data_IF_247488923873
#
_entry.id   IF_247488923873
#
_cell.length_a   1.000
_cell.length_b   1.000
_cell.length_c   1.000
_cell.angle_alpha   90.00
_cell.angle_beta   90.00
_cell.angle_gamma   90.00
#
_symmetry.space_group_name_H-M   'P 1'
#
loop_
_entity.id
_entity.type
_entity.pdbx_description
1 polymer ?
#
# COMPACT_ATOMS: atom_id res chain seq x y z
N UNK A 1 16.03 -12.80 -2.65
CA UNK A 1 16.55 -12.05 -2.28
C UNK A 1 15.34 -10.85 -2.05
N UNK A 2 14.94 -10.28 -2.13
CA UNK A 2 14.23 -8.74 -2.90
C UNK A 2 13.05 -9.15 -1.78
N UNK A 3 12.61 -10.01 -1.10
CA UNK A 3 11.76 -10.53 0.13
C UNK A 3 12.28 -10.29 1.43
N UNK A 4 13.74 -10.31 1.12
CA UNK A 4 14.43 -10.03 2.60
C UNK A 4 14.97 -8.52 2.60
N UNK A 5 15.35 -7.69 1.28
CA UNK A 5 16.05 -6.50 1.44
C UNK A 5 14.84 -5.65 1.44
N UNK A 6 13.53 -5.57 1.06
CA UNK A 6 12.70 -4.42 0.34
C UNK A 6 12.48 -3.88 1.89
N UNK A 7 11.63 -5.11 3.11
CA UNK A 7 11.51 -4.50 4.44
C UNK A 7 12.55 -3.87 5.40
N UNK A 8 13.59 -4.16 4.72
CA UNK A 8 15.03 -3.67 5.44
C UNK A 8 15.50 -2.51 4.94
N UNK A 9 15.26 -1.94 3.43
CA UNK A 9 15.33 -0.84 3.51
C UNK A 9 14.72 0.10 3.78
N UNK A 10 13.13 -0.33 3.49
CA UNK A 10 12.02 0.46 4.38
C UNK A 10 12.48 0.79 5.74
N UNK A 11 12.65 -0.30 7.23
CA UNK A 11 13.29 0.26 7.71
C UNK A 11 14.64 0.89 7.60
N UNK A 12 15.69 0.69 7.38
CA UNK A 12 16.67 1.82 6.91
C UNK A 12 16.49 3.20 6.99
N UNK A 13 15.64 3.48 5.83
CA UNK A 13 14.98 4.37 5.50
C UNK A 13 13.83 5.43 6.38
N UNK A 14 13.22 4.50 7.38
CA UNK A 14 13.05 5.02 8.39
C UNK A 14 13.84 5.52 9.61
N UNK A 15 15.03 4.88 9.95
CA UNK A 15 15.78 5.22 10.73
C UNK A 15 16.40 6.17 10.01
N UNK A 16 16.93 6.75 9.23
CA UNK A 16 17.73 7.38 8.38
C UNK A 16 16.66 9.01 8.59
N UNK A 17 15.27 8.79 8.58
CA UNK A 17 14.52 10.19 8.49
C UNK A 17 14.29 10.61 9.81
N UNK A 18 14.28 9.74 10.92
CA UNK A 18 14.34 9.62 12.18
C UNK A 18 15.66 10.46 13.04
N UNK A 19 16.62 9.59 11.97
CA UNK A 19 17.80 10.54 12.95
C UNK A 19 18.43 11.55 11.90
N UNK A 20 17.39 12.14 10.88
CA UNK A 20 17.81 13.54 10.75
C UNK A 20 16.89 14.72 11.14
N UNK A 21 15.46 13.41 11.93
CA UNK A 21 14.35 14.75 12.53
C UNK A 21 15.08 14.98 13.88
N UNK A 22 15.22 14.26 14.72
CA UNK A 22 15.89 13.90 15.77
C UNK A 22 17.10 15.32 16.09
N UNK A 23 17.96 15.46 14.45
CA UNK A 23 18.97 16.11 14.63
C UNK A 23 20.52 15.33 14.98
N UNK A 24 19.95 13.86 15.49
CA UNK A 24 21.57 12.96 15.80
C UNK A 24 22.07 12.99 14.20
N UNK A 25 21.42 13.07 12.60
CA UNK A 25 22.24 13.82 11.50
C UNK A 25 21.58 14.99 11.20
N UNK A 26 22.80 15.63 10.78
CA UNK A 26 22.14 16.85 10.21
C UNK A 26 21.92 17.33 8.96
N UNK A 27 22.03 16.69 8.36
CA UNK A 27 22.52 16.37 6.31
C UNK A 27 20.70 17.44 5.69
N UNK A 28 20.31 17.52 6.56
CA UNK A 28 18.40 18.07 6.18
C UNK A 28 18.20 18.35 6.96
N UNK A 29 18.23 19.99 7.10
CA UNK A 29 17.90 20.94 8.62
C UNK A 29 16.33 21.27 7.47
N UNK A 30 15.49 20.44 6.60
CA UNK A 30 14.06 20.71 6.55
C UNK A 30 13.33 19.89 7.79
N UNK A 31 14.04 18.61 8.26
CA UNK A 31 13.55 17.21 8.67
C UNK A 31 13.79 18.02 10.23
N UNK A 32 14.26 18.71 10.29
CA UNK A 32 14.35 18.92 11.79
C UNK A 32 13.68 19.30 12.94
N UNK A 33 12.84 18.11 13.59
CA UNK A 33 11.22 18.04 14.58
C UNK A 33 10.38 18.26 13.48
N UNK A 34 10.47 17.87 12.22
CA UNK A 34 9.68 17.52 11.51
C UNK A 34 8.69 16.10 11.58
N UNK A 35 9.05 15.17 12.32
CA UNK A 35 8.29 13.65 12.02
C UNK A 35 8.42 13.19 13.27
N UNK A 36 6.98 13.21 13.68
CA UNK A 36 6.32 12.32 14.50
C UNK A 36 6.57 10.79 15.00
N UNK A 37 7.30 10.32 15.62
CA UNK A 37 8.25 8.66 15.85
C UNK A 37 6.73 8.07 16.12
N UNK A 38 6.03 8.43 16.91
CA UNK A 38 4.50 7.95 16.85
C UNK A 38 3.94 7.50 16.12
N UNK A 39 3.58 8.35 14.72
CA UNK A 39 2.78 8.64 13.64
C UNK A 39 3.37 8.22 12.58
N UNK A 40 3.58 6.57 11.91
CA UNK A 40 4.63 6.08 11.16
C UNK A 40 3.62 4.70 10.43
N UNK A 41 2.79 5.21 9.18
CA UNK A 41 2.34 4.38 8.37
C UNK A 41 2.94 3.96 7.28
N UNK A 42 2.58 3.04 6.67
CA UNK A 42 3.38 2.40 4.87
C UNK A 42 2.02 2.49 3.93
N UNK A 43 2.47 3.10 3.10
CA UNK A 43 1.65 2.63 1.69
C UNK A 43 2.57 2.16 0.54
N UNK A 44 1.68 0.99 -0.20
CA UNK A 44 2.60 0.09 -1.28
C UNK A 44 1.81 -0.48 -1.83
N UNK A 45 2.43 -0.51 -3.73
CA UNK A 45 1.72 -0.66 -4.99
C UNK A 45 2.12 -1.79 -4.92
N UNK A 46 1.40 -3.06 -5.30
CA UNK A 46 1.62 -4.46 -5.93
C UNK A 46 2.98 -4.84 -4.92
N UNK A 47 4.17 -4.95 -5.23
CA UNK A 47 5.12 -5.78 -4.64
C UNK A 47 5.45 -4.70 -3.39
N UNK A 48 5.48 -3.64 -3.60
CA UNK A 48 5.59 -2.78 -2.31
C UNK A 48 4.65 -3.10 -1.68
N UNK A 49 3.37 -3.52 -1.59
CA UNK A 49 2.07 -4.03 -0.89
C UNK A 49 2.44 -5.20 -0.04
N UNK A 50 3.49 -5.86 -0.18
CA UNK A 50 4.08 -7.18 0.52
C UNK A 50 5.38 -6.17 1.04
N UNK A 51 5.88 -5.35 0.93
CA UNK A 51 7.35 -4.75 1.41
C UNK A 51 6.61 -3.98 2.96
N UNK A 52 5.16 -3.51 2.55
CA UNK A 52 4.67 -2.86 3.77
C UNK A 52 4.39 -3.85 4.78
N UNK A 53 3.79 -4.77 4.74
CA UNK A 53 2.97 -6.34 5.42
C UNK A 53 3.99 -6.53 6.11
N UNK A 54 5.17 -7.04 5.15
CA UNK A 54 6.60 -7.88 5.62
C UNK A 54 7.20 -7.09 6.85
N UNK A 55 7.64 -5.57 6.12
CA UNK A 55 7.77 -4.83 7.14
C UNK A 55 6.98 -4.66 8.85
N UNK A 56 5.41 -4.19 8.82
CA UNK A 56 4.92 -3.84 9.90
C UNK A 56 4.73 -5.85 10.78
N UNK A 57 4.46 -6.35 9.71
CA UNK A 57 4.53 -7.80 10.08
C UNK A 57 5.63 -9.03 10.85
N UNK A 58 6.45 -8.51 10.44
CA UNK A 58 7.82 -9.69 9.78
C UNK A 58 7.44 -10.70 9.01
N UNK A 59 8.82 -11.10 8.51
CA UNK A 59 8.93 -12.22 7.03
C UNK A 59 9.83 -13.24 7.73
N UNK A 60 9.75 -14.29 7.09
CA UNK A 60 11.21 -15.47 7.33
C UNK A 60 10.71 -16.37 6.15
N UNK A 61 12.50 -16.14 5.54
CA UNK A 61 12.69 -16.90 4.22
C UNK A 61 13.97 -16.93 3.85
N UNK A 62 14.42 -17.54 2.82
CA UNK A 62 15.98 -18.09 2.81
C UNK A 62 17.02 -17.21 2.84
N UNK A 63 16.41 -15.97 2.74
CA UNK A 63 17.53 -14.67 2.64
C UNK A 63 17.61 -13.85 3.56
N UNK A 64 16.92 -15.03 5.07
CA UNK A 64 16.77 -14.42 6.20
C UNK A 64 15.49 -14.26 7.05
N UNK A 65 15.56 -13.82 8.54
CA UNK A 65 14.25 -13.15 8.75
C UNK A 65 14.59 -11.50 9.23
N UNK A 66 13.10 -10.88 9.24
CA UNK A 66 12.80 -9.68 9.28
C UNK A 66 11.83 -9.85 10.63
N UNK A 67 12.49 -9.17 11.76
CA UNK A 67 10.95 -8.79 12.75
C UNK A 67 10.23 -7.77 12.42
N UNK A 68 9.24 -8.14 12.58
CA UNK A 68 7.88 -7.00 12.90
C UNK A 68 8.65 -5.45 13.17
N UNK A 69 8.27 -4.24 12.81
CA UNK A 69 8.64 -2.62 13.19
C UNK A 69 7.41 -2.13 13.83
N UNK A 70 7.87 -2.05 15.06
CA UNK A 70 6.64 -1.83 15.62
C UNK A 70 6.85 -0.55 16.12
N UNK A 71 7.26 0.69 15.05
CA UNK A 71 6.98 1.74 15.03
C UNK A 71 5.40 1.85 14.01
N UNK A 72 5.44 1.18 13.04
CA UNK A 72 4.46 1.15 12.10
C UNK A 72 2.84 1.14 12.96
N UNK A 73 2.07 2.04 12.49
CA UNK A 73 0.85 2.14 13.48
C UNK A 73 -0.67 1.26 11.91
N UNK A 74 -0.36 1.43 11.28
CA UNK A 74 -0.95 1.22 10.17
C UNK A 74 -0.67 0.87 8.46
N UNK A 75 -1.18 -0.25 7.86
CA UNK A 75 -0.61 -0.29 6.39
C UNK A 75 -1.82 -0.47 5.42
N UNK A 76 -1.24 0.40 4.25
CA UNK A 76 -2.26 0.69 3.02
C UNK A 76 -1.74 -0.44 1.90
N UNK A 77 -1.90 -1.47 1.25
CA UNK A 77 -1.81 -2.02 0.28
C UNK A 77 -2.31 -1.75 -1.00
N UNK A 78 -1.75 -1.51 -1.77
CA UNK A 78 -2.69 -1.11 -3.18
C UNK A 78 -2.06 -2.17 -4.41
N UNK A 79 -3.08 -2.86 -4.99
CA UNK A 79 -2.96 -3.91 -5.41
C UNK A 79 -1.67 -4.91 -4.84
N UNK A 80 -1.86 -5.56 -3.55
CA UNK A 80 -0.71 -5.82 -2.87
C UNK A 80 -0.45 -7.13 -3.63
N UNK A 81 0.92 -7.36 -3.38
CA UNK A 81 1.25 -8.93 -3.90
C UNK A 81 1.78 -9.47 -3.18
N UNK A 82 0.53 -10.48 -2.04
CA UNK A 82 0.59 -10.87 -0.79
C UNK A 82 1.45 -12.24 -1.11
N UNK A 83 0.92 -13.13 -2.03
CA UNK A 83 1.48 -14.30 -1.68
C UNK A 83 2.59 -15.14 -1.46
N UNK A 84 3.86 -13.93 -0.87
CA UNK A 84 5.06 -14.41 -0.47
C UNK A 84 5.07 -14.21 0.89
N UNK A 85 3.90 -13.86 1.80
CA UNK A 85 3.55 -14.37 3.10
C UNK A 85 2.47 -15.35 3.31
N UNK A 86 3.34 -16.07 4.15
CA UNK A 86 1.98 -17.38 4.90
C UNK A 86 1.42 -17.19 5.98
N UNK A 87 0.49 -17.90 5.74
CA UNK A 87 -0.86 -17.80 6.57
C UNK A 87 -0.11 -17.46 8.33
N UNK A 88 0.67 -18.07 8.35
CA UNK A 88 1.17 -17.28 9.94
C UNK A 88 1.65 -16.35 10.03
N UNK A 89 2.45 -15.63 8.84
CA UNK A 89 2.75 -14.24 9.02
C UNK A 89 1.68 -13.53 8.25
N UNK A 90 0.77 -13.46 7.93
CA UNK A 90 -0.39 -12.90 7.56
C UNK A 90 -0.98 -12.56 9.30
N UNK A 91 -1.51 -13.61 9.68
CA UNK A 91 -2.28 -14.01 10.90
C UNK A 91 -1.49 -13.15 11.93
N UNK A 92 0.05 -13.10 12.20
CA UNK A 92 0.22 -12.69 12.52
C UNK A 92 0.46 -10.80 13.10
N UNK A 93 0.21 -10.17 11.69
CA UNK A 93 0.05 -8.39 11.52
C UNK A 93 -1.45 -8.42 12.47
N UNK A 94 -0.92 -7.18 13.63
CA UNK A 94 -2.03 -6.66 14.77
C UNK A 94 -2.11 -5.34 14.30
N UNK A 95 -2.16 -4.88 13.69
CA UNK A 95 -2.28 -3.58 13.44
C UNK A 95 -2.96 -3.26 12.16
N UNK A 96 -3.87 -1.95 11.81
CA UNK A 96 -4.94 -1.40 11.07
C UNK A 96 -4.11 -1.83 9.70
N UNK A 97 -4.85 -2.85 8.59
CA UNK A 97 -4.58 -2.78 7.52
C UNK A 97 -5.64 -2.79 6.20
N UNK A 98 -5.54 -1.78 5.18
CA UNK A 98 -6.25 -1.39 4.10
C UNK A 98 -5.59 -2.63 3.23
N UNK A 99 -6.65 -3.06 2.43
CA UNK A 99 -6.28 -3.84 0.88
C UNK A 99 -6.97 -2.95 -0.50
N UNK A 100 -6.56 -2.45 -1.18
CA UNK A 100 -7.37 -2.13 -2.47
C UNK A 100 -6.87 -2.95 -3.39
N UNK A 101 -7.91 -3.06 -4.09
CA UNK A 101 -7.58 -4.34 -5.71
C UNK A 101 -8.60 -3.45 -6.51
N UNK A 102 -8.28 -4.12 -7.73
CA UNK A 102 -9.57 -3.83 -8.95
C UNK A 102 -9.81 -4.64 -9.42
N UNK A 103 -11.01 -4.96 -9.58
CA UNK A 103 -11.87 -6.18 -9.99
C UNK A 103 -11.30 -6.64 -11.64
N UNK A 104 -10.48 -5.52 -12.52
CA UNK A 104 -9.62 -6.12 -13.27
C UNK A 104 -8.43 -6.28 -13.08
N UNK A 105 -7.46 -6.42 -12.26
CA UNK A 105 -6.85 -6.75 -11.45
C UNK A 105 -6.23 -8.13 -11.99
N UNK A 106 -5.08 -8.79 -13.07
CA UNK A 106 -5.02 -10.30 -13.53
C UNK A 106 -3.39 -10.25 -12.93
N UNK A 107 -2.52 -9.59 -12.26
CA UNK A 107 -0.95 -9.35 -11.94
C UNK A 107 -1.39 -10.02 -10.47
N UNK A 108 -2.21 -8.97 -9.83
CA UNK A 108 -2.51 -9.50 -8.44
C UNK A 108 -4.06 -9.97 -7.96
N UNK A 109 -4.92 -10.96 -8.71
CA UNK A 109 -6.22 -10.73 -8.36
C UNK A 109 -6.37 -10.94 -6.91
N UNK A 110 -7.33 -10.33 -6.84
CA UNK A 110 -8.65 -10.26 -5.39
C UNK A 110 -8.74 -11.33 -4.56
N UNK A 111 -8.63 -12.16 -5.04
CA UNK A 111 -9.16 -13.76 -4.25
C UNK A 111 -7.47 -14.14 -3.70
N UNK A 112 -6.49 -13.83 -4.31
CA UNK A 112 -5.05 -14.80 -3.82
C UNK A 112 -4.56 -14.14 -3.24
N UNK A 113 -4.56 -12.45 -3.37
CA UNK A 113 -3.96 -11.17 -3.30
C UNK A 113 -4.21 -10.35 -2.33
N UNK A 114 -5.67 -10.09 -2.19
CA UNK A 114 -6.06 -8.90 -0.89
C UNK A 114 -7.13 -9.92 -0.42
N UNK A 115 -8.12 -10.71 -0.87
CA UNK A 115 -9.09 -11.36 0.26
C UNK A 115 -8.73 -12.84 1.09
N UNK A 116 -7.60 -13.45 0.77
CA UNK A 116 -6.58 -14.35 1.27
C UNK A 116 -5.95 -13.40 2.75
N UNK A 117 -5.50 -12.03 2.06
CA UNK A 117 -5.08 -11.66 3.84
C UNK A 117 -5.86 -10.74 4.47
N UNK A 118 -7.15 -10.26 3.74
CA UNK A 118 -7.88 -9.84 4.70
C UNK A 118 -8.69 -10.79 5.29
N UNK A 119 -8.98 -12.06 4.81
CA UNK A 119 -9.63 -13.28 5.90
C UNK A 119 -8.24 -13.45 7.21
N UNK A 120 -7.48 -13.64 6.48
CA UNK A 120 -6.50 -14.02 7.66
C UNK A 120 -5.53 -13.10 8.87
N UNK A 121 -5.55 -11.97 8.26
CA UNK A 121 -4.71 -11.09 8.90
C UNK A 121 -5.86 -10.59 10.66
N UNK A 122 -5.57 -10.26 11.72
CA UNK A 122 -6.55 -10.07 12.65
C UNK A 122 -6.65 -9.33 13.76
N UNK A 123 -5.79 -7.94 13.06
CA UNK A 123 -5.25 -7.13 13.63
C UNK A 123 -6.60 -6.01 13.45
N UNK A 124 -7.76 -5.87 14.23
CA UNK A 124 -8.55 -4.73 13.43
C UNK A 124 -7.93 -3.46 13.43
N UNK A 125 -8.69 -2.26 12.19
CA UNK A 125 -9.58 -3.29 11.69
C UNK A 125 -8.40 -3.49 10.12
N UNK A 126 -9.79 -4.73 9.91
CA UNK A 126 -8.87 -4.77 8.52
C UNK A 126 -10.46 -4.41 7.30
N UNK A 127 -9.60 -3.75 5.99
CA UNK A 127 -10.29 -3.00 5.27
C UNK A 127 -10.32 -3.47 3.82
N UNK A 128 -11.14 -3.90 2.97
CA UNK A 128 -10.94 -4.27 1.49
C UNK A 128 -11.68 -3.78 1.22
N UNK A 129 -11.39 -3.29 -0.15
CA UNK A 129 -12.12 -1.91 -0.92
C UNK A 129 -11.63 -2.58 -2.31
N UNK A 130 -12.50 -2.86 -2.60
CA UNK A 130 -12.73 -3.54 -4.14
C UNK A 130 -13.35 -2.98 -5.30
N UNK A 131 -12.09 -2.01 -6.17
CA UNK A 131 -12.64 -1.11 -7.17
C UNK A 131 -13.10 -1.66 -8.21
N UNK A 132 -14.70 -1.19 -8.57
CA UNK A 132 -15.02 -1.25 -10.09
C UNK A 132 -14.28 -1.38 -11.27
N UNK A 133 -13.91 -2.18 -11.71
CA UNK A 133 -13.10 -1.48 -13.81
C UNK A 133 -11.65 -1.00 -13.16
N UNK A 134 -11.60 -1.10 -12.01
CA UNK A 134 -9.76 -1.11 -11.73
C UNK A 134 -9.18 -1.53 -12.27
N UNK A 135 -7.49 -2.08 -12.30
CA UNK A 135 -6.52 -2.77 -12.63
C UNK A 135 -5.63 -2.79 -11.58
N UNK A 136 -4.59 -3.52 -12.08
CA UNK A 136 -2.74 -3.39 -11.57
C UNK A 136 -2.29 -1.86 -11.44
N UNK A 137 -2.77 -0.94 -12.62
CA UNK A 137 -2.08 0.29 -12.88
C UNK A 137 -2.93 1.17 -12.49
N UNK A 138 -3.99 0.72 -12.05
CA UNK A 138 -5.08 2.04 -11.26
C UNK A 138 -4.35 3.05 -10.04
N UNK A 139 -3.86 2.60 -9.23
CA UNK A 139 -2.68 3.21 -8.14
C UNK A 139 -1.32 3.63 -8.62
N UNK A 140 -1.03 4.11 -9.72
CA UNK A 140 -0.19 4.33 -10.30
C UNK A 140 -0.56 5.68 -11.42
N UNK A 141 0.88 6.45 -11.22
CA UNK A 141 0.95 7.70 -12.29
C UNK A 141 1.13 7.03 -13.65
N UNK A 142 0.64 5.72 -14.46
CA UNK A 142 1.46 5.64 -15.59
C UNK A 142 0.39 5.84 -16.51
N UNK A 143 -0.81 6.16 -16.12
CA UNK A 143 -1.95 6.74 -17.40
C UNK A 143 -1.51 7.82 -17.39
N UNK A 144 -0.90 9.11 -16.39
CA UNK A 144 -0.84 10.41 -16.54
C UNK A 144 0.87 10.10 -17.60
N UNK A 145 1.50 9.11 -17.14
CA UNK A 145 3.28 8.92 -18.21
C UNK A 145 2.60 8.79 -19.07
N UNK A 146 2.05 8.13 -19.61
CA UNK A 146 1.05 7.35 -20.68
C UNK A 146 1.22 8.93 -21.67
N UNK A 147 0.64 9.94 -21.39
CA UNK A 147 0.15 10.96 -22.31
C UNK A 147 1.18 12.13 -21.93
N UNK A 148 2.16 12.12 -20.81
CA UNK A 148 2.92 13.22 -20.49
C UNK A 148 4.20 13.03 -21.08
N UNK A 149 4.69 11.57 -21.22
CA UNK A 149 6.42 11.63 -21.76
C UNK A 149 6.32 11.45 -23.11
N UNK A 150 5.33 11.42 -24.12
CA UNK A 150 5.71 11.46 -25.59
C UNK A 150 5.65 12.59 -25.31
N UNK A 151 5.53 13.92 -24.71
CA UNK A 151 5.25 15.20 -25.12
C UNK A 151 6.88 15.92 -24.87
N UNK A 152 7.97 15.20 -24.56
CA UNK A 152 9.33 15.55 -23.46
C UNK A 152 9.97 15.62 -24.87
N UNK A 153 10.81 16.48 -25.03
CA UNK A 153 11.98 16.38 -26.17
C UNK A 153 12.90 15.30 -26.38
N UNK A 154 13.40 14.89 -25.16
CA UNK A 154 14.30 13.89 -25.06
C UNK A 154 13.77 12.70 -24.25
N UNK A 155 12.85 11.87 -24.32
CA UNK A 155 12.29 11.21 -23.74
C UNK A 155 13.11 9.67 -24.01
N UNK A 156 13.69 9.10 -23.09
CA UNK A 156 14.73 8.10 -23.54
C UNK A 156 13.81 6.90 -24.06
N UNK A 157 13.47 6.09 -25.28
CA UNK A 157 12.46 5.40 -26.22
C UNK A 157 12.49 3.83 -25.02
N UNK A 158 13.12 3.54 -24.22
CA UNK A 158 13.15 2.39 -23.28
C UNK A 158 11.98 3.21 -22.01
N UNK A 159 12.14 4.20 -21.72
CA UNK A 159 11.64 4.56 -20.64
C UNK A 159 9.74 4.72 -21.49
N UNK A 160 9.85 5.04 -22.57
CA UNK A 160 8.50 5.38 -23.51
C UNK A 160 7.78 4.13 -23.34
N UNK A 161 8.45 2.63 -23.92
CA UNK A 161 8.13 1.39 -23.82
C UNK A 161 7.85 0.87 -22.65
N UNK A 162 8.57 0.74 -22.16
CA UNK A 162 7.86 0.29 -20.43
C UNK A 162 6.51 1.11 -19.94
N UNK A 163 6.56 2.33 -20.25
CA UNK A 163 5.26 2.75 -19.87
C UNK A 163 4.00 2.34 -20.30
N UNK A 164 4.07 2.20 -22.10
CA UNK A 164 3.32 1.51 -22.64
C UNK A 164 2.90 0.19 -21.96
N UNK A 165 3.79 -0.30 -21.47
CA UNK A 165 3.72 -2.03 -21.51
C UNK A 165 2.57 -1.64 -20.28
N UNK A 166 3.55 -1.13 -19.45
CA UNK A 166 2.32 -0.72 -18.04
C UNK A 166 1.19 -0.58 -18.37
N UNK A 167 0.63 0.40 -19.06
CA UNK A 167 -0.28 0.97 -18.94
C UNK A 167 -1.61 0.07 -20.04
N UNK A 168 -1.13 -1.19 -20.43
CA UNK A 168 -1.97 -2.17 -20.81
C UNK A 168 -2.52 -2.21 -20.19
N UNK A 169 -2.42 -2.58 -18.09
CA UNK A 169 -3.26 -3.34 -17.39
C UNK A 169 -3.93 -1.75 -16.93
N UNK A 170 -5.04 -0.95 -16.76
CA UNK A 170 -5.29 0.23 -15.84
C UNK A 170 -5.86 1.30 -16.81
N UNK A 171 -4.99 1.34 -18.16
CA UNK A 171 -5.60 2.27 -18.66
C UNK A 171 -5.94 2.30 -20.24
N UNK A 172 -6.67 3.15 -20.36
CA UNK A 172 -7.82 2.48 -21.82
C UNK A 172 -9.42 2.57 -21.18
N UNK A 173 -10.35 3.13 -22.34
CA UNK A 173 -11.63 3.19 -22.01
C UNK A 173 -12.29 1.99 -21.35
N UNK A 174 -11.80 1.31 -21.19
CA UNK A 174 -12.13 -0.19 -20.70
C UNK A 174 -12.05 -0.27 -19.28
N UNK A 175 -10.91 0.87 -18.75
CA UNK A 175 -10.78 0.57 -17.05
C UNK A 175 -11.59 1.57 -16.74
N UNK A 176 -11.94 1.28 -15.63
CA UNK A 176 -12.22 2.78 -14.67
C UNK A 176 -10.89 4.23 -14.91
N UNK A 177 -11.60 5.04 -15.20
CA UNK A 177 -11.28 6.71 -15.22
C UNK A 177 -9.74 6.91 -14.67
N UNK A 178 -8.62 7.02 -15.23
CA UNK A 178 -7.38 7.13 -14.23
C UNK A 178 -7.96 8.44 -13.29
N UNK A 179 -8.54 9.65 -13.53
CA UNK A 179 -9.08 10.51 -12.47
C UNK A 179 -9.67 9.95 -11.30
N UNK A 180 -10.74 9.13 -11.60
CA UNK A 180 -11.59 8.18 -10.82
C UNK A 180 -10.54 7.03 -9.48
N UNK A 181 -9.40 6.67 -10.46
CA UNK A 181 -9.30 5.74 -10.03
C UNK A 181 -8.33 6.63 -8.69
N UNK A 182 -7.47 7.59 -9.01
CA UNK A 182 -7.23 8.28 -8.35
C UNK A 182 -7.27 9.20 -7.49
N UNK A 183 -9.05 9.22 -6.95
CA UNK A 183 -9.74 10.23 -6.12
C UNK A 183 -10.32 9.05 -5.06
N UNK A 184 -10.26 7.89 -5.83
CA UNK A 184 -11.02 6.30 -4.95
C UNK A 184 -9.40 6.38 -3.86
N UNK A 185 -8.50 5.74 -4.47
CA UNK A 185 -7.26 5.58 -4.11
C UNK A 185 -6.52 6.23 -3.06
N UNK A 186 -6.48 7.80 -3.41
CA UNK A 186 -5.78 8.73 -2.69
C UNK A 186 -6.54 9.07 -1.59
N UNK A 187 -7.70 9.23 -1.95
CA UNK A 187 -9.16 9.98 -1.18
C UNK A 187 -9.26 8.76 0.24
N UNK A 188 -9.54 7.18 0.29
CA UNK A 188 -9.29 6.15 0.93
C UNK A 188 -8.14 6.40 1.51
N UNK A 189 -6.87 5.89 1.04
CA UNK A 189 -5.17 6.15 1.78
C UNK A 189 -5.19 7.43 2.89
N UNK A 190 -5.24 8.46 2.44
CA UNK A 190 -5.26 9.63 2.95
C UNK A 190 -6.34 9.79 4.52
N UNK A 191 -8.00 9.24 4.16
CA UNK A 191 -8.82 8.85 5.07
C UNK A 191 -8.37 8.10 6.42
N UNK A 192 -7.84 6.77 5.98
CA UNK A 192 -7.26 5.77 6.69
C UNK A 192 -5.91 5.96 7.50
N UNK A 193 -4.82 6.59 6.71
CA UNK A 193 -3.67 7.00 7.27
C UNK A 193 -4.05 8.24 8.56
N UNK A 194 -5.31 9.38 8.45
CA UNK A 194 -5.86 9.94 9.26
C UNK A 194 -6.11 9.75 10.63
N UNK A 195 -7.10 8.54 10.56
CA UNK A 195 -7.51 7.82 11.31
C UNK A 195 -6.51 7.41 12.21
N UNK A 196 -6.05 6.17 11.57
CA UNK A 196 -4.98 5.05 12.72
C UNK A 196 -3.33 5.57 12.61
N UNK A 197 -3.17 6.69 11.93
CA UNK A 197 -1.35 6.53 12.14
C UNK A 197 -1.82 8.10 12.79
N UNK A 198 -2.56 9.47 12.02
CA UNK A 198 -2.39 10.97 12.24
C UNK A 198 -3.69 10.92 13.82
N UNK A 199 -4.44 10.38 13.70
CA UNK A 199 -5.41 10.80 14.94
C UNK A 199 -5.56 10.01 15.82
N UNK A 200 -6.83 9.24 16.79
CA UNK A 200 -7.24 8.72 17.90
C UNK A 200 -8.16 8.38 17.36
N UNK A 201 -8.06 6.83 16.79
CA UNK A 201 -9.11 5.80 16.35
C UNK A 201 -10.75 5.90 17.53
N UNK A 202 -11.89 5.94 16.31
CA UNK A 202 -12.90 5.63 17.56
C UNK A 202 -12.44 3.92 17.73
N UNK A 203 -12.65 3.86 18.80
CA UNK A 203 -12.99 2.19 19.63
C UNK A 203 -13.91 1.31 18.85
N UNK A 204 -14.62 1.90 18.16
CA UNK A 204 -15.75 0.91 17.48
C UNK A 204 -14.77 0.16 15.91
N UNK A 205 -13.59 0.74 15.60
CA UNK A 205 -12.86 0.33 14.95
C UNK A 205 -12.24 -0.74 15.11
N UNK A 206 -12.61 -0.97 16.57
CA UNK A 206 -11.48 -2.29 17.47
C UNK A 206 -12.25 -3.79 17.83
N UNK A 207 -13.84 -3.29 17.63
CA UNK A 207 -14.78 -4.08 17.87
C UNK A 207 -16.33 -4.16 17.59
N UNK A 208 -16.73 -4.88 16.81
CA UNK A 208 -17.94 -5.16 16.44
C UNK A 208 -17.74 -5.89 14.82
N UNK A 209 -19.01 -5.85 14.47
CA UNK A 209 -19.30 -6.93 13.49
C UNK A 209 -18.50 -6.14 12.05
N UNK A 210 -18.23 -7.17 10.76
CA UNK A 210 -18.14 -7.38 9.69
C UNK A 210 -19.16 -6.46 9.07
N UNK A 211 -19.02 -5.41 8.52
CA UNK A 211 -19.61 -4.47 7.51
C UNK A 211 -19.40 -4.30 6.13
N UNK A 212 -20.17 -4.48 4.80
CA UNK A 212 -19.82 -4.06 3.91
C UNK A 212 -20.62 -2.56 3.46
N UNK A 213 -19.62 -1.40 2.84
CA UNK A 213 -20.80 -0.65 2.27
C UNK A 213 -20.33 -0.34 0.34
N UNK A 214 -21.28 -0.33 0.00
CA UNK A 214 -21.51 -0.90 -1.68
C UNK A 214 -21.49 0.57 -2.55
N UNK A 215 -20.56 1.48 -3.12
CA UNK A 215 -21.00 2.35 -4.30
C UNK A 215 -21.11 1.56 -5.73
N UNK A 216 -21.41 2.17 -6.92
CA UNK A 216 -21.42 1.87 -8.24
C UNK A 216 -20.02 1.38 -8.42
N UNK A 217 -19.19 2.00 -8.38
CA UNK A 217 -17.45 1.67 -8.45
C UNK A 217 -16.86 1.45 -7.01
N UNK A 218 -17.22 0.91 -6.54
CA UNK A 218 -16.21 0.34 -5.10
C UNK A 218 -17.40 -0.17 -4.26
N UNK A 219 -16.89 -1.58 -3.75
CA UNK A 219 -16.81 -1.96 -2.09
C UNK A 219 -16.19 -2.16 -1.22
N UNK A 220 -16.29 -1.70 -0.44
CA UNK A 220 -15.75 -1.66 1.02
C UNK A 220 -16.06 -2.53 1.68
N UNK A 221 -15.44 -3.80 2.79
CA UNK A 221 -15.73 -4.61 3.36
C UNK A 221 -14.75 -4.28 4.64
N UNK A 222 -15.19 -4.04 5.55
CA UNK A 222 -14.79 -3.58 6.80
C UNK A 222 -14.78 -4.95 8.17
N UNK A 223 -13.39 -5.69 8.56
CA UNK A 223 -13.59 -6.76 9.63
C UNK A 223 -13.45 -5.41 10.95
N UNK A 224 -14.07 -5.94 11.58
CA UNK A 224 -13.70 -5.00 12.84
C UNK A 224 -13.29 -6.02 14.49
#
# INVERSE_FOLDING_TARGET
MNDFLRPNVVKAEIDWALAQSSGKASAYPALKGAIDEARIGLVGHSYGGYTALATAGGHSGPAGTIAPDPRIKAVVGQAPYTRRLSDAELTGIKIPVMLMVGTKDITTPLELDSQRPFDLITGPPVVLAVMTDAAHQSYTDVCMYLDEIPKLPDAPALVATAIKTQATEGCGPEFMSYARDMELSTGLTVAFLNEFVAGTPDASWFAGETSTISAPDITITIKR
#
